data_IF_592404878315
#
_entry.id   IF_592404878315
#
_cell.length_a   1.000
_cell.length_b   1.000
_cell.length_c   1.000
_cell.angle_alpha   90.00
_cell.angle_beta   90.00
_cell.angle_gamma   90.00
#
_symmetry.space_group_name_H-M   'P 1'
#
loop_
_entity.id
_entity.type
_entity.pdbx_description
1 polymer ?
#
# COMPACT_ATOMS: atom_id res chain seq x y z
N UNK A 1 -1.55 3.10 8.73
CA UNK A 1 -1.16 2.01 8.06
C UNK A 1 -2.21 0.85 8.98
N UNK A 2 -3.00 -0.07 7.30
CA UNK A 2 -3.55 -0.73 7.93
C UNK A 2 -2.87 -2.22 7.70
N UNK A 3 -3.33 -3.05 8.98
CA UNK A 3 -2.51 -4.68 8.84
C UNK A 3 -3.65 -5.82 9.28
N UNK A 4 -3.42 -6.86 9.56
CA UNK A 4 -3.64 -7.64 9.63
C UNK A 4 -3.74 -8.90 8.33
N UNK A 5 -3.94 -10.17 9.10
CA UNK A 5 -4.40 -11.79 8.42
C UNK A 5 -4.64 -11.25 6.76
N UNK A 6 -3.72 -12.14 6.21
CA UNK A 6 -4.06 -12.22 4.79
C UNK A 6 -5.52 -12.95 4.65
N UNK A 7 -6.52 -12.92 3.56
CA UNK A 7 -8.06 -13.00 4.09
C UNK A 7 -8.79 -12.38 4.40
N UNK A 8 -8.52 -11.71 6.03
CA UNK A 8 -9.51 -11.08 6.67
C UNK A 8 -10.32 -9.57 5.98
N UNK A 9 -10.21 -9.32 5.07
CA UNK A 9 -10.90 -8.47 4.22
C UNK A 9 -9.98 -6.93 4.39
N UNK A 10 -8.69 -6.69 4.49
CA UNK A 10 -7.82 -5.61 4.59
C UNK A 10 -8.41 -4.44 3.28
N UNK A 11 -7.93 -5.23 2.15
CA UNK A 11 -8.19 -4.41 1.11
C UNK A 11 -9.79 -3.58 0.71
N UNK A 12 -10.59 -4.68 1.29
CA UNK A 12 -11.76 -4.51 1.29
C UNK A 12 -12.03 -3.23 2.02
N UNK A 13 -11.69 -3.11 3.43
CA UNK A 13 -12.03 -2.42 4.54
C UNK A 13 -11.55 -0.95 3.83
N UNK A 14 -10.14 -1.19 3.55
CA UNK A 14 -9.33 -0.24 3.16
C UNK A 14 -9.45 0.70 1.70
N UNK A 15 -10.23 0.28 0.43
CA UNK A 15 -10.58 0.99 -0.26
C UNK A 15 -11.65 0.93 -0.18
N UNK A 16 -12.72 1.14 0.88
CA UNK A 16 -14.11 1.86 0.87
C UNK A 16 -13.67 2.56 1.80
N UNK A 17 -13.20 2.28 2.51
CA UNK A 17 -12.65 3.39 3.40
C UNK A 17 -12.04 4.74 2.82
N UNK A 18 -11.30 4.57 1.85
CA UNK A 18 -10.42 5.81 1.01
C UNK A 18 -11.65 6.33 -0.11
N UNK A 19 -13.01 5.68 -0.47
CA UNK A 19 -13.68 5.84 -1.37
C UNK A 19 -14.32 7.18 -0.57
N UNK A 20 -15.46 6.91 0.93
CA UNK A 20 -15.69 7.10 1.77
C UNK A 20 -15.29 8.95 2.10
N UNK A 21 -14.41 8.80 2.61
CA UNK A 21 -13.22 9.88 3.07
C UNK A 21 -13.50 10.85 1.79
N UNK A 22 -12.72 10.41 0.69
CA UNK A 22 -13.33 10.97 -0.59
C UNK A 22 -14.57 11.49 -1.54
N UNK A 23 -15.33 11.02 -0.58
CA UNK A 23 -17.13 11.35 -0.98
C UNK A 23 -17.45 12.39 0.09
N UNK A 24 -16.52 12.23 0.92
CA UNK A 24 -16.77 13.61 2.29
C UNK A 24 -15.89 14.81 1.87
N UNK A 25 -15.00 14.81 0.56
CA UNK A 25 -14.41 15.63 -0.18
C UNK A 25 -13.00 15.66 0.61
N UNK A 26 -12.19 14.58 0.77
CA UNK A 26 -10.63 14.67 1.85
C UNK A 26 -10.01 13.71 0.26
N UNK A 27 -8.75 14.53 0.44
CA UNK A 27 -7.76 14.19 -0.84
C UNK A 27 -7.42 13.16 -0.13
N UNK A 28 -7.53 11.89 -0.77
CA UNK A 28 -6.58 10.58 -0.08
C UNK A 28 -5.86 9.91 -1.24
N UNK A 29 -4.45 9.35 -0.62
CA UNK A 29 -3.93 8.52 -1.33
C UNK A 29 -3.51 7.15 -0.43
N UNK A 30 -3.60 6.07 -1.50
CA UNK A 30 -4.16 4.66 -0.91
C UNK A 30 -2.52 3.86 -1.62
N UNK A 31 -2.21 3.87 -0.67
CA UNK A 31 -0.86 2.98 -1.04
C UNK A 31 -0.85 1.14 -1.00
N UNK A 32 -0.80 0.76 -1.76
CA UNK A 32 -1.10 -0.95 -1.74
C UNK A 32 0.90 -1.63 -1.52
N UNK A 33 0.91 -1.91 -0.16
CA UNK A 33 2.15 -2.10 0.23
C UNK A 33 2.18 -3.92 0.17
N UNK A 34 1.58 -5.09 -0.46
CA UNK A 34 0.95 -6.33 -0.52
C UNK A 34 1.49 -6.42 -1.70
N UNK A 35 2.47 -7.77 -1.60
CA UNK A 35 2.70 -8.16 -3.33
C UNK A 35 1.88 -8.89 -3.67
N UNK A 36 0.54 -8.87 -3.56
CA UNK A 36 -0.36 -9.88 -4.35
C UNK A 36 -0.65 -8.44 -5.56
N UNK A 37 -0.88 -7.22 -5.57
CA UNK A 37 -1.05 -5.94 -6.52
C UNK A 37 -2.41 -5.87 -6.57
N UNK A 38 -3.04 -5.85 -5.72
CA UNK A 38 -4.79 -5.92 -5.82
C UNK A 38 -4.87 -5.15 -4.85
N UNK A 39 -4.47 -4.17 -3.73
CA UNK A 39 -4.81 -2.95 -3.15
C UNK A 39 -6.21 -2.45 -3.67
N UNK A 40 -5.63 -1.65 -4.65
CA UNK A 40 -6.64 -0.22 -4.92
C UNK A 40 -7.16 -1.21 -6.26
N UNK A 41 -7.32 -2.18 -6.24
CA UNK A 41 -8.58 -2.57 -7.36
C UNK A 41 -9.28 -2.44 -7.56
N UNK A 42 -10.87 -2.06 -6.37
CA UNK A 42 -11.98 -1.64 -6.41
C UNK A 42 -11.88 -0.03 -6.81
N UNK A 43 -10.96 1.10 -7.21
CA UNK A 43 -10.85 2.11 -7.08
C UNK A 43 -10.65 2.52 -8.36
N UNK A 44 -9.05 1.58 -9.09
CA UNK A 44 -8.79 2.02 -10.13
C UNK A 44 -9.56 1.51 -11.65
N UNK A 45 -9.42 1.81 -12.26
CA UNK A 45 -10.43 1.94 -13.79
C UNK A 45 -9.35 0.63 -14.67
N UNK A 46 -8.13 0.39 -14.35
CA UNK A 46 -7.33 -0.42 -15.37
C UNK A 46 -6.79 -1.73 -14.60
N UNK A 47 -6.62 -2.84 -14.75
CA UNK A 47 -5.89 -3.67 -14.42
C UNK A 47 -5.33 -4.31 -15.06
N UNK A 48 -4.30 -5.47 -15.20
CA UNK A 48 -3.22 -5.14 -13.41
C UNK A 48 -2.79 -4.00 -13.55
N UNK A 49 -2.88 -3.56 -12.46
CA UNK A 49 -1.76 -1.96 -11.82
C UNK A 49 -0.47 -2.28 -12.46
N UNK A 50 -0.04 -0.58 -12.90
CA UNK A 50 1.12 -0.64 -12.96
C UNK A 50 1.91 -0.64 -11.51
N UNK A 51 2.85 -1.70 -11.14
CA UNK A 51 3.74 -1.11 -9.82
C UNK A 51 5.25 -0.59 -10.21
N UNK A 52 5.63 -0.36 -8.96
CA UNK A 52 6.60 0.51 -8.53
C UNK A 52 7.84 -0.75 -8.69
N UNK A 53 8.17 -1.67 -8.32
CA UNK A 53 8.32 -2.88 -8.64
C UNK A 53 8.75 -3.40 -9.81
N UNK A 54 7.68 -3.00 -10.62
CA UNK A 54 7.74 -3.69 -12.02
C UNK A 54 8.38 -2.68 -12.85
N UNK A 55 8.39 -1.17 -12.73
CA UNK A 55 9.23 -0.14 -13.36
C UNK A 55 10.28 -0.35 -13.21
N UNK A 56 11.06 -0.71 -11.81
CA UNK A 56 12.34 -0.66 -11.61
C UNK A 56 12.55 -1.81 -12.35
N UNK A 57 12.25 -2.99 -12.26
CA UNK A 57 12.58 -4.03 -12.72
C UNK A 57 12.49 -4.25 -14.61
N UNK A 58 11.95 -3.42 -14.90
CA UNK A 58 12.17 -2.70 -16.60
C UNK A 58 13.25 -2.25 -16.73
N UNK A 59 13.94 -1.46 -15.70
CA UNK A 59 15.57 -0.86 -15.38
C UNK A 59 15.62 0.59 -15.89
N UNK A 60 13.74 1.14 -15.76
CA UNK A 60 13.68 2.18 -15.23
C UNK A 60 14.13 2.99 -14.47
N UNK A 61 14.35 4.36 -14.79
CA UNK A 61 15.08 5.42 -13.54
C UNK A 61 14.61 6.76 -14.28
N UNK A 62 14.67 7.40 -12.90
CA UNK A 62 14.41 9.26 -12.61
C UNK A 62 12.77 8.58 -12.90
N UNK A 63 12.14 8.12 -12.64
CA UNK A 63 10.43 7.61 -12.11
C UNK A 63 9.93 9.23 -11.70
N UNK A 64 8.70 9.21 -12.25
CA UNK A 64 7.92 10.60 -11.92
C UNK A 64 6.15 10.31 -11.36
N UNK A 65 6.23 10.74 -10.83
CA UNK A 65 4.58 10.84 -9.66
C UNK A 65 3.73 9.82 -10.79
N UNK A 66 3.71 10.83 -12.08
CA UNK A 66 2.84 10.46 -13.48
C UNK A 66 2.93 9.03 -14.09
N UNK A 67 4.15 8.54 -13.50
CA UNK A 67 4.52 7.17 -14.04
C UNK A 67 3.88 6.07 -13.19
N UNK A 68 3.47 6.04 -12.03
CA UNK A 68 2.99 5.18 -10.54
C UNK A 68 1.69 5.58 -10.08
N UNK A 69 1.36 6.73 -10.14
CA UNK A 69 0.04 7.40 -9.49
C UNK A 69 -1.18 7.15 -10.09
N UNK A 70 -2.11 6.23 -10.23
CA UNK A 70 -3.18 6.01 -10.70
C UNK A 70 -4.30 6.57 -10.15
N UNK A 71 -5.14 7.07 -11.21
CA UNK A 71 -6.60 7.39 -10.76
C UNK A 71 -7.77 6.23 -10.55
N UNK A 72 -7.91 7.39 -9.26
CA UNK A 72 -8.98 6.00 -8.15
C UNK A 72 -9.96 6.56 -8.32
N UNK A 73 -10.53 7.90 -8.94
CA UNK A 73 -11.63 8.74 -8.65
C UNK A 73 -11.28 9.80 -8.20
N UNK A 74 -12.19 10.74 -8.11
CA UNK A 74 -12.45 12.03 -7.25
C UNK A 74 -11.66 12.17 -6.06
N UNK A 75 -11.17 12.55 -5.92
CA UNK A 75 -9.94 12.80 -4.63
C UNK A 75 -9.53 11.66 -4.26
N UNK A 76 -9.01 10.63 -5.16
CA UNK A 76 -8.41 9.40 -4.76
C UNK A 76 -7.85 9.01 -5.53
N UNK A 77 -6.22 8.97 -5.08
CA UNK A 77 -5.05 8.85 -5.92
C UNK A 77 -4.71 7.24 -5.21
N UNK A 78 -4.36 6.24 -6.14
CA UNK A 78 -3.82 4.83 -6.35
C UNK A 78 -2.22 5.18 -6.61
N UNK A 79 -1.43 4.24 -5.69
CA UNK A 79 -0.42 3.26 -5.53
C UNK A 79 0.26 1.83 -5.40
N UNK A 80 0.45 1.12 -6.23
CA UNK A 80 0.99 -0.29 -5.75
C UNK A 80 2.39 -0.69 -5.93
N UNK A 81 2.76 -0.47 -4.92
CA UNK A 81 4.18 -1.02 -4.77
C UNK A 81 4.78 -2.24 -5.50
N UNK A 82 3.51 -2.86 -5.60
CA UNK A 82 4.18 -3.97 -5.42
C UNK A 82 5.29 -5.02 -4.86
N UNK A 83 6.21 -6.62 -4.95
CA UNK A 83 6.93 -7.27 -4.62
C UNK A 83 7.12 -8.49 -5.86
N UNK A 84 8.59 -8.60 -5.03
CA UNK A 84 9.51 -9.94 -6.28
C UNK A 84 8.68 -10.74 -6.71
N UNK A 85 8.73 -11.87 -7.77
CA UNK A 85 8.18 -12.20 -8.36
C UNK A 85 8.29 -13.56 -6.85
N UNK A 86 6.98 -14.23 -7.02
CA UNK A 86 6.86 -15.46 -5.72
C UNK A 86 7.94 -16.39 -6.27
N UNK A 87 8.22 -16.83 -4.81
CA UNK A 87 9.93 -17.82 -4.88
C UNK A 87 11.27 -17.04 -4.97
N UNK A 88 11.44 -15.71 -5.50
CA UNK A 88 12.10 -15.27 -5.78
C UNK A 88 12.10 -13.89 -4.39
N UNK A 89 13.47 -13.59 -4.05
CA UNK A 89 13.91 -12.04 -3.63
C UNK A 89 13.07 -12.18 -1.82
N UNK A 90 12.84 -11.03 -1.57
CA UNK A 90 12.47 -10.62 -0.49
C UNK A 90 11.23 -9.38 -0.11
N UNK A 91 9.86 -9.80 -0.25
CA UNK A 91 9.09 -9.06 -0.18
C UNK A 91 9.06 -7.55 0.65
N UNK A 92 9.79 -7.66 1.97
CA UNK A 92 10.31 -7.13 3.00
C UNK A 92 11.33 -6.36 3.23
N UNK A 93 12.50 -6.75 2.47
CA UNK A 93 13.72 -6.27 2.05
C UNK A 93 13.41 -4.85 1.13
N UNK A 94 13.01 -5.40 0.06
CA UNK A 94 12.69 -4.01 -1.04
C UNK A 94 11.98 -2.79 -0.52
N UNK A 95 10.98 -2.80 0.70
CA UNK A 95 9.91 -2.07 1.15
C UNK A 95 10.41 -0.76 1.49
N UNK A 96 11.97 -0.83 2.01
CA UNK A 96 12.34 0.19 2.45
C UNK A 96 12.92 0.84 1.37
N UNK A 97 13.43 0.08 0.48
CA UNK A 97 13.70 0.83 -0.89
C UNK A 97 12.96 1.82 -1.68
N UNK A 98 11.63 0.61 -1.65
CA UNK A 98 10.55 1.24 -2.52
C UNK A 98 9.68 2.65 -1.97
N UNK A 99 9.58 2.73 -0.71
CA UNK A 99 9.51 3.90 -0.10
C UNK A 99 10.35 4.82 -0.24
N UNK A 100 11.87 5.03 -0.33
CA UNK A 100 12.60 5.96 -0.68
C UNK A 100 12.35 6.11 -1.85
N UNK A 101 11.83 6.00 -2.93
CA UNK A 101 11.89 6.01 -4.60
C UNK A 101 10.71 6.73 -4.52
N UNK A 102 9.22 6.53 -3.38
CA UNK A 102 8.54 7.45 -3.39
C UNK A 102 8.44 9.15 -2.69
N UNK A 103 9.71 8.81 -2.21
CA UNK A 103 10.33 10.08 -1.25
C UNK A 103 10.99 11.18 -2.24
N UNK A 104 11.83 10.49 -2.99
CA UNK A 104 12.22 11.22 -4.17
C UNK A 104 11.44 11.49 -5.22
N UNK A 105 10.36 11.03 -5.50
CA UNK A 105 9.15 11.31 -6.33
C UNK A 105 8.47 12.46 -5.36
N UNK A 106 8.94 13.05 -4.22
CA UNK A 106 7.69 13.63 -3.63
C UNK A 106 6.39 13.26 -3.83
N UNK A 107 5.90 11.88 -3.37
CA UNK A 107 4.73 12.00 -3.41
C UNK A 107 3.80 11.61 -1.83
N UNK A 108 5.09 12.53 -1.37
CA UNK A 108 4.21 12.53 0.25
C UNK A 108 4.21 14.00 0.78
N UNK A 109 5.23 14.67 -0.74
CA UNK A 109 5.04 16.06 -0.02
C UNK A 109 3.31 17.14 -0.66
N UNK A 110 3.09 15.96 -1.75
CA UNK A 110 0.90 16.20 -2.11
C UNK A 110 0.65 16.60 -1.11
N UNK A 111 -0.60 18.05 -0.94
CA UNK A 111 -1.70 18.05 0.05
C UNK A 111 -2.97 16.55 -0.07
N UNK A 112 -2.36 15.46 0.81
CA UNK A 112 -3.43 14.68 0.98
C UNK A 112 -3.67 14.96 2.25
N UNK A 113 -5.18 14.94 2.91
CA UNK A 113 -5.94 14.70 4.06
C UNK A 113 -5.27 13.43 5.10
N UNK A 114 -5.21 12.60 3.75
CA UNK A 114 -5.03 11.22 4.34
C UNK A 114 -4.10 9.65 3.36
N UNK A 115 -2.86 9.01 3.67
CA UNK A 115 -2.13 8.60 3.33
C UNK A 115 -2.70 6.78 3.88
N UNK A 116 -3.11 6.14 3.09
CA UNK A 116 -3.51 4.47 3.94
C UNK A 116 -2.42 3.70 3.21
N UNK A 117 -1.33 2.91 3.87
CA UNK A 117 -0.91 2.21 3.47
C UNK A 117 -1.52 0.65 4.04
N UNK A 118 -2.11 -0.07 2.85
CA UNK A 118 -2.87 -1.66 3.01
C UNK A 118 -1.54 -2.55 2.84
N UNK A 119 -1.08 -3.17 4.06
CA UNK A 119 0.14 -3.69 4.36
C UNK A 119 0.15 -5.13 4.85
N UNK A 120 0.90 -5.86 4.40
CA UNK A 120 0.79 -7.62 4.32
C UNK A 120 1.15 -7.65 5.65
N UNK A 121 0.33 -8.03 6.61
CA UNK A 121 -0.06 -8.70 8.15
C UNK A 121 0.61 -9.82 8.58
N UNK A 122 0.47 -10.84 7.46
CA UNK A 122 0.58 -12.59 7.63
C UNK A 122 2.35 -12.38 8.12
N UNK A 123 3.27 -11.73 7.98
CA UNK A 123 4.48 -12.15 8.23
C UNK A 123 5.29 -10.73 8.61
N UNK A 124 5.30 -10.41 10.02
CA UNK A 124 5.69 -9.08 10.76
C UNK A 124 7.47 -9.44 10.85
N UNK A 125 8.30 -9.17 9.55
CA UNK A 125 9.62 -8.83 9.36
C UNK A 125 10.10 -7.27 9.46
N UNK A 126 11.03 -7.26 9.72
CA UNK A 126 11.76 -5.75 9.74
C UNK A 126 11.04 -4.86 8.40
N UNK A 127 11.08 -5.69 7.21
CA UNK A 127 10.96 -4.52 5.81
C UNK A 127 8.88 -4.65 5.94
N UNK A 128 8.51 -5.27 6.39
CA UNK A 128 6.65 -4.84 6.36
C UNK A 128 6.12 -3.93 7.48
N UNK A 129 7.31 -3.14 8.40
CA UNK A 129 7.51 -2.78 9.73
C UNK A 129 7.78 -0.98 9.22
N UNK A 130 8.15 -1.29 7.92
CA UNK A 130 8.92 0.14 7.27
C UNK A 130 8.11 1.03 7.80
N UNK A 131 6.39 1.21 7.48
CA UNK A 131 5.57 2.18 7.23
C UNK A 131 6.06 3.00 8.67
N UNK A 132 5.70 2.10 9.77
CA UNK A 132 5.57 2.59 11.40
C UNK A 132 7.06 2.45 11.67
N UNK A 133 8.00 2.15 11.05
CA UNK A 133 9.39 2.81 11.94
C UNK A 133 10.37 3.55 11.69
N UNK A 134 9.93 4.03 9.62
CA UNK A 134 10.42 4.85 9.51
C UNK A 134 9.55 6.33 9.41
N UNK A 135 8.63 6.02 10.15
CA UNK A 135 7.55 7.54 10.54
C UNK A 135 7.08 7.65 9.27
N UNK A 136 6.06 6.58 8.38
CA UNK A 136 5.43 7.25 7.27
C UNK A 136 3.93 6.79 7.87
N UNK A 137 3.85 6.15 8.68
CA UNK A 137 2.31 5.84 9.65
C UNK A 137 2.21 6.56 10.86
N UNK A 138 1.64 7.80 11.24
CA UNK A 138 1.28 8.07 12.69
C UNK A 138 0.66 7.24 13.35
N UNK A 139 -0.82 6.20 12.44
CA UNK A 139 -1.69 5.50 13.02
C UNK A 139 -1.05 4.35 12.40
N UNK A 140 -2.03 3.37 13.91
CA UNK A 140 -1.80 1.58 12.87
C UNK A 140 -3.21 1.31 13.38
N UNK A 141 -4.01 0.76 12.64
CA UNK A 141 -5.01 -0.24 12.71
C UNK A 141 -4.51 -1.44 12.01
N UNK A 142 -5.37 -2.64 12.50
CA UNK A 142 -5.50 -4.03 12.31
C UNK A 142 -6.87 -4.15 11.90
N UNK A 143 -7.30 -5.15 10.92
CA UNK A 143 -8.33 -5.62 10.25
C UNK A 143 -8.32 -7.05 11.25
N UNK A 144 -9.39 -7.15 11.82
CA UNK A 144 -9.32 -9.38 12.76
C UNK A 144 -10.74 -9.68 12.71
N UNK A 145 -11.00 -10.86 12.78
CA UNK A 145 -12.38 -11.73 13.00
C UNK A 145 -11.93 -12.10 13.94
N UNK A 146 -13.07 -13.08 14.23
CA UNK A 146 -12.88 -14.01 15.26
C UNK A 146 -11.86 -15.53 14.96
N UNK A 147 -11.70 -15.29 14.09
CA UNK A 147 -10.49 -16.50 13.53
C UNK A 147 -9.63 -17.00 14.70
N UNK A 148 -8.88 -17.91 15.18
CA UNK A 148 -8.08 -17.79 16.07
C UNK A 148 -6.14 -17.34 15.01
N UNK A 149 -6.10 -17.59 14.11
CA UNK A 149 -5.38 -17.20 13.47
C UNK A 149 -5.07 -15.50 13.21
N UNK A 150 -6.34 -15.06 13.15
CA UNK A 150 -6.34 -13.54 12.84
C UNK A 150 -6.28 -12.98 14.01
N UNK A 151 -6.60 -13.59 15.01
CA UNK A 151 -6.43 -12.61 16.60
C UNK A 151 -5.01 -12.61 16.50
N UNK A 152 -4.11 -13.86 16.79
CA UNK A 152 -2.98 -14.33 16.43
C UNK A 152 -1.80 -13.42 15.72
N UNK A 153 -2.31 -13.66 14.09
CA UNK A 153 -1.47 -12.12 13.80
C UNK A 153 -1.91 -10.83 14.39
N UNK A 154 -2.59 -10.53 14.77
CA UNK A 154 -3.04 -9.12 15.08
C UNK A 154 -2.42 -9.21 16.59
N UNK A 155 -2.21 -10.01 17.20
CA UNK A 155 -1.05 -9.96 19.02
C UNK A 155 0.57 -9.79 18.26
N UNK A 156 0.78 -9.79 17.39
CA UNK A 156 2.44 -9.84 16.58
C UNK A 156 2.66 -8.16 16.02
#
# INVERSE_FOLDING_TARGET
AIYGKGGVGKSTVVSNLTATLAQMGRRVLQVGCDPKRDSSRNLIKTFPPITLMDLLSAGRSNLKQSDIVMDGGKNVDCIEVGGPKPGVGCAGRGLGRLFEELEDMNIFDENYDYIFYDVLGDVVCGGFAVPMRSGYAEEVYVVTSGEFMSLYAANN
#
